data_IF_238266565595
#
_entry.id   IF_238266565595
#
_cell.length_a   1.000
_cell.length_b   1.000
_cell.length_c   1.000
_cell.angle_alpha   90.00
_cell.angle_beta   90.00
_cell.angle_gamma   90.00
#
_symmetry.space_group_name_H-M   'P 1'
#
loop_
_entity.id
_entity.type
_entity.pdbx_description
1 polymer ?
#
# COMPACT_ATOMS: atom_id res chain seq x y z
N UNK A 1 -8.13 -9.49 1.18
CA UNK A 1 -7.54 -9.30 1.86
C UNK A 1 -7.81 -7.90 2.40
N UNK A 2 -6.78 -7.93 3.10
CA UNK A 2 -6.34 -6.30 4.20
C UNK A 2 -6.03 -5.40 3.34
N UNK A 3 -6.54 -3.61 3.33
CA UNK A 3 -6.44 -3.14 2.76
C UNK A 3 -5.63 -1.81 3.07
N UNK A 4 -4.64 -1.10 2.69
CA UNK A 4 -4.26 0.47 3.75
C UNK A 4 -5.41 1.21 4.29
N UNK A 5 -6.73 1.00 3.28
CA UNK A 5 -7.93 1.68 3.68
C UNK A 5 -8.68 1.68 4.82
N UNK A 6 -8.44 0.23 5.32
CA UNK A 6 -9.13 -0.49 6.46
C UNK A 6 -8.14 -0.61 7.61
N UNK A 7 -6.93 -0.17 7.24
CA UNK A 7 -6.15 -0.13 8.49
C UNK A 7 -6.20 1.25 9.00
N UNK A 8 -6.56 2.25 7.87
CA UNK A 8 -6.33 3.56 7.98
C UNK A 8 -7.73 3.74 9.22
N UNK A 9 -8.80 3.11 8.38
CA UNK A 9 -10.01 3.62 8.95
C UNK A 9 -10.13 2.98 11.17
N UNK A 10 -9.45 1.88 10.54
CA UNK A 10 -9.40 1.36 12.54
C UNK A 10 -8.08 2.08 12.75
N UNK A 11 -7.19 2.61 12.73
CA UNK A 11 -6.35 3.27 13.62
C UNK A 11 -7.24 4.77 14.02
N UNK A 12 -6.62 4.87 15.59
CA UNK A 12 -7.59 5.99 16.35
C UNK A 12 -6.00 6.94 16.52
N UNK A 13 -6.87 8.41 16.90
CA UNK A 13 -5.38 9.31 17.44
C UNK A 13 -5.10 8.85 18.61
N UNK A 14 -3.61 8.64 19.30
CA UNK A 14 -2.91 8.11 20.48
C UNK A 14 -2.70 6.32 20.31
N UNK A 15 -3.48 5.90 19.56
CA UNK A 15 -2.63 4.73 18.85
C UNK A 15 -1.75 4.65 18.94
N UNK A 16 -0.92 3.36 20.07
CA UNK A 16 0.60 3.02 19.89
C UNK A 16 0.24 1.69 19.01
N UNK A 17 1.40 2.16 18.01
CA UNK A 17 1.51 0.57 17.18
C UNK A 17 2.46 0.22 17.16
N UNK A 18 3.18 -1.02 17.06
CA UNK A 18 4.22 -1.98 16.39
C UNK A 18 4.10 -2.46 14.70
N UNK A 19 5.29 -2.57 14.41
CA UNK A 19 5.01 -3.58 13.00
C UNK A 19 5.84 -4.58 12.93
N UNK A 20 6.05 -5.93 12.69
CA UNK A 20 6.35 -6.94 12.38
C UNK A 20 6.15 -7.74 11.03
N UNK A 21 7.71 -7.61 10.54
CA UNK A 21 7.77 -7.89 9.56
C UNK A 21 8.17 -9.71 9.13
N UNK A 22 7.47 -10.64 8.17
CA UNK A 22 8.25 -12.03 8.53
C UNK A 22 9.12 -12.24 7.65
N UNK A 23 10.01 -13.13 7.86
CA UNK A 23 11.14 -13.26 6.72
C UNK A 23 11.20 -14.21 5.67
N UNK A 24 10.85 -14.44 4.67
CA UNK A 24 11.02 -16.20 3.75
C UNK A 24 9.22 -16.11 4.05
N UNK A 25 8.42 -15.41 4.35
CA UNK A 25 7.23 -16.09 5.05
C UNK A 25 6.21 -17.13 4.24
N UNK A 26 6.62 -16.72 2.76
CA UNK A 26 6.06 -17.66 2.09
C UNK A 26 6.74 -19.19 1.80
N UNK A 27 8.25 -19.23 1.99
CA UNK A 27 8.58 -20.45 2.40
C UNK A 27 8.05 -21.02 3.73
N UNK A 28 7.11 -20.80 4.62
CA UNK A 28 7.17 -21.38 5.78
C UNK A 28 5.77 -22.27 5.09
N UNK A 29 5.24 -21.99 4.28
CA UNK A 29 3.65 -22.72 3.81
C UNK A 29 4.48 -24.26 3.20
N UNK A 30 3.95 -24.85 3.43
CA UNK A 30 4.22 -26.14 2.69
C UNK A 30 3.11 -26.36 1.61
N UNK A 31 3.77 -27.47 0.23
CA UNK A 31 2.96 -27.80 -0.67
C UNK A 31 2.84 -29.08 -0.40
N UNK A 32 1.72 -29.40 -1.07
CA UNK A 32 0.87 -30.95 -0.98
C UNK A 32 1.96 -31.69 -2.06
N UNK A 33 2.67 -32.80 -1.73
CA UNK A 33 3.48 -33.98 -2.45
C UNK A 33 2.87 -33.93 -3.84
N UNK A 34 2.08 -34.33 -3.98
CA UNK A 34 1.22 -34.51 -5.54
C UNK A 34 0.82 -33.29 -6.11
N UNK A 35 1.28 -31.69 -5.25
CA UNK A 35 1.45 -30.42 -6.48
C UNK A 35 2.38 -29.98 -6.53
N UNK A 36 3.80 -30.31 -5.97
CA UNK A 36 5.71 -30.25 -6.52
C UNK A 36 5.34 -30.37 -7.74
N UNK A 37 4.97 -30.70 -8.34
CA UNK A 37 5.52 -31.48 -9.29
C UNK A 37 5.36 -29.91 -10.66
N UNK A 38 3.80 -29.48 -10.27
CA UNK A 38 4.14 -28.04 -10.97
C UNK A 38 5.01 -27.20 -10.45
N UNK A 39 5.95 -27.34 -9.70
CA UNK A 39 6.74 -26.07 -9.17
C UNK A 39 8.34 -26.69 -9.12
N UNK A 40 8.63 -27.43 -10.43
CA UNK A 40 9.81 -27.76 -10.78
C UNK A 40 10.38 -26.57 -11.91
N UNK A 41 11.90 -26.71 -11.52
CA UNK A 41 12.57 -25.79 -12.50
C UNK A 41 14.24 -26.34 -12.52
N UNK A 42 14.77 -25.67 -13.41
CA UNK A 42 16.32 -26.37 -13.65
C UNK A 42 17.19 -24.81 -13.70
N UNK A 43 18.14 -25.62 -13.44
CA UNK A 43 19.66 -24.64 -12.89
C UNK A 43 20.68 -25.64 -13.72
N UNK A 44 21.14 -24.96 -14.83
CA UNK A 44 22.57 -25.90 -15.54
C UNK A 44 21.85 -27.05 -16.01
N UNK A 45 22.06 -28.27 -15.34
CA UNK A 45 21.87 -29.84 -15.95
C UNK A 45 21.08 -30.68 -14.65
N UNK A 46 20.22 -29.54 -13.58
CA UNK A 46 20.30 -30.09 -12.17
C UNK A 46 18.55 -29.74 -12.49
N UNK A 47 17.97 -30.68 -11.88
CA UNK A 47 16.49 -30.27 -11.80
C UNK A 47 15.82 -30.28 -10.15
N UNK A 48 15.48 -29.22 -9.69
CA UNK A 48 14.99 -28.44 -8.43
C UNK A 48 13.32 -28.80 -8.51
N UNK A 49 12.83 -28.78 -7.04
CA UNK A 49 11.37 -28.90 -6.93
C UNK A 49 11.32 -28.11 -5.72
N UNK A 50 10.34 -27.39 -5.72
CA UNK A 50 10.08 -26.88 -4.61
C UNK A 50 8.79 -27.16 -4.04
N UNK A 51 9.32 -27.62 -2.50
CA UNK A 51 8.72 -28.43 -1.40
C UNK A 51 7.28 -27.02 -0.49
N UNK A 52 7.74 -26.28 -0.93
CA UNK A 52 7.43 -24.92 -0.05
C UNK A 52 6.74 -23.85 -1.12
N UNK A 53 5.79 -23.23 -0.79
CA UNK A 53 5.20 -21.95 -1.41
C UNK A 53 6.03 -20.93 -2.19
N UNK A 54 6.36 -20.93 -3.07
CA UNK A 54 7.30 -20.33 -4.25
C UNK A 54 7.18 -19.04 -4.63
N UNK A 55 7.97 -18.06 -4.02
CA UNK A 55 7.54 -16.48 -4.82
C UNK A 55 6.90 -16.52 -6.55
N UNK A 56 6.89 -15.81 -7.16
CA UNK A 56 6.44 -15.42 -8.12
C UNK A 56 5.26 -16.54 -8.93
N UNK A 57 4.65 -17.86 -7.66
CA UNK A 57 3.37 -17.97 -8.08
C UNK A 57 2.02 -17.15 -7.94
N UNK A 58 1.54 -16.94 -8.93
CA UNK A 58 0.31 -16.17 -9.18
C UNK A 58 -0.74 -16.75 -7.53
N UNK A 59 -1.34 -17.67 -7.55
CA UNK A 59 -1.63 -17.93 -6.27
C UNK A 59 -1.21 -18.06 -4.97
N UNK A 60 0.09 -17.70 -4.74
CA UNK A 60 1.30 -17.52 -3.57
C UNK A 60 0.38 -16.37 -2.33
N UNK A 61 0.47 -15.25 -2.98
CA UNK A 61 -0.07 -14.10 -2.34
C UNK A 61 -1.76 -14.82 -1.64
N UNK A 62 -2.50 -15.25 -2.49
CA UNK A 62 -4.27 -15.55 -1.95
C UNK A 62 -3.94 -16.70 -0.81
N UNK A 63 -3.01 -17.84 -0.94
CA UNK A 63 -2.75 -18.92 0.09
C UNK A 63 -2.81 -18.36 1.40
N UNK A 64 -1.46 -17.74 1.50
CA UNK A 64 -0.67 -17.21 2.24
C UNK A 64 -1.80 -16.33 3.17
N UNK A 65 -2.39 -15.09 2.58
CA UNK A 65 -3.59 -14.31 3.29
C UNK A 65 -4.51 -14.94 3.88
N UNK A 66 -5.02 -16.86 3.30
CA UNK A 66 -5.88 -17.66 3.88
C UNK A 66 -5.82 -17.71 5.00
N UNK A 67 -4.04 -18.61 5.11
CA UNK A 67 -3.44 -18.90 6.26
C UNK A 67 -3.44 -17.73 7.28
N UNK A 68 -2.85 -17.01 7.33
CA UNK A 68 -2.56 -15.44 7.83
C UNK A 68 -3.77 -15.17 8.76
N UNK A 69 -5.14 -15.39 8.24
CA UNK A 69 -5.91 -14.90 8.40
C UNK A 69 -6.48 -15.41 9.49
N UNK A 70 -6.59 -17.04 9.63
CA UNK A 70 -6.44 -17.80 10.90
C UNK A 70 -5.89 -17.57 12.03
N UNK A 71 -4.47 -17.42 11.63
CA UNK A 71 -3.43 -17.28 12.63
C UNK A 71 -3.77 -15.58 13.50
N UNK A 72 -4.47 -14.23 12.60
CA UNK A 72 -4.87 -13.23 13.00
C UNK A 72 -6.19 -13.54 13.79
N UNK A 73 -7.29 -14.35 13.17
CA UNK A 73 -8.21 -14.75 14.26
C UNK A 73 -7.77 -15.22 15.59
N UNK A 74 -6.63 -16.30 15.49
CA UNK A 74 -6.62 -16.13 16.94
C UNK A 74 -6.09 -15.27 17.79
N UNK A 75 -5.30 -14.06 17.35
CA UNK A 75 -4.53 -13.23 18.42
C UNK A 75 -5.96 -12.17 18.54
N UNK A 76 -6.69 -12.11 17.62
CA UNK A 76 -8.10 -11.08 17.64
C UNK A 76 -9.21 -12.02 19.11
N UNK A 77 -9.11 -13.09 18.87
CA UNK A 77 -10.06 -13.80 20.08
C UNK A 77 -9.22 -13.62 21.39
N UNK A 78 -7.99 -13.12 21.43
CA UNK A 78 -6.82 -12.50 22.63
C UNK A 78 -7.21 -11.25 22.93
N UNK A 79 -8.15 -10.41 22.21
CA UNK A 79 -8.38 -9.14 21.87
C UNK A 79 -6.95 -8.56 21.84
N UNK A 80 -6.23 -9.10 21.07
CA UNK A 80 -5.10 -8.41 20.07
C UNK A 80 -5.81 -7.87 18.97
N UNK A 81 -5.48 -5.99 18.67
CA UNK A 81 -5.92 -5.66 17.51
C UNK A 81 -4.72 -5.78 16.37
N UNK A 82 -4.74 -7.14 15.36
CA UNK A 82 -3.61 -6.83 14.61
C UNK A 82 -4.30 -7.32 12.61
N UNK A 83 -3.10 -6.36 12.24
CA UNK A 83 -3.82 -6.26 10.96
C UNK A 83 -2.86 -6.74 9.63
N UNK A 84 -2.67 -8.16 9.66
CA UNK A 84 -2.15 -8.69 8.84
C UNK A 84 -2.15 -7.97 7.45
N UNK A 85 -1.01 -7.74 6.56
CA UNK A 85 -0.78 -7.24 5.13
C UNK A 85 0.13 -8.33 4.54
N UNK A 86 -0.22 -9.74 4.35
CA UNK A 86 0.73 -10.25 3.72
C UNK A 86 1.95 -10.83 4.74
N UNK A 87 3.21 -10.61 4.66
CA UNK A 87 4.35 -10.85 5.85
C UNK A 87 4.68 -9.12 6.53
N UNK A 88 3.82 -8.13 6.08
CA UNK A 88 4.27 -6.60 6.79
C UNK A 88 2.84 -6.87 8.07
N UNK A 89 3.06 -7.05 9.11
CA UNK A 89 1.76 -6.89 10.05
C UNK A 89 2.23 -5.83 11.08
N UNK A 90 1.08 -4.80 11.10
CA UNK A 90 0.80 -4.12 12.33
C UNK A 90 -0.12 -4.84 13.37
N UNK A 91 0.47 -4.08 14.63
CA UNK A 91 -0.28 -4.09 16.36
C UNK A 91 -0.63 -2.95 16.62
N UNK A 92 -1.90 -2.53 17.21
CA UNK A 92 -2.03 -1.87 17.89
C UNK A 92 -2.23 -2.04 19.21
N UNK A 93 -2.55 -0.67 20.10
CA UNK A 93 -3.00 -1.07 21.39
C UNK A 93 -3.19 0.79 22.04
N UNK A 94 -3.70 0.86 23.03
CA UNK A 94 -4.26 2.34 23.78
C UNK A 94 -2.79 2.89 24.72
N UNK A 95 -1.63 1.92 25.11
CA UNK A 95 -0.87 2.25 25.61
C UNK A 95 0.76 1.52 24.87
N UNK A 96 1.56 1.95 25.24
CA UNK A 96 2.98 1.17 24.87
C UNK A 96 3.38 -0.12 25.89
N UNK A 97 2.90 -0.05 26.82
CA UNK A 97 2.93 -1.52 27.65
C UNK A 97 1.82 -2.10 27.11
N UNK A 98 1.07 -1.92 26.72
CA UNK A 98 -0.65 -2.81 26.18
C UNK A 98 0.39 -3.77 24.76
N UNK A 99 0.62 -2.56 23.80
CA UNK A 99 1.21 -2.72 22.58
C UNK A 99 2.57 -3.65 22.50
N UNK A 100 2.82 -3.77 23.62
CA UNK A 100 4.46 -4.43 23.63
C UNK A 100 4.18 -5.90 24.49
N UNK A 101 2.82 -5.89 25.18
CA UNK A 101 2.75 -7.30 25.67
C UNK A 101 1.92 -8.24 24.73
N UNK A 102 1.00 -7.32 23.43
CA UNK A 102 0.44 -7.65 22.71
C UNK A 102 1.24 -8.07 21.35
N UNK A 103 2.84 -7.22 21.50
CA UNK A 103 3.62 -8.02 20.10
C UNK A 103 4.51 -9.37 20.91
N UNK A 104 5.10 -9.14 21.96
CA UNK A 104 5.32 -10.45 22.90
C UNK A 104 4.10 -11.46 22.60
N UNK A 105 2.82 -11.37 22.91
CA UNK A 105 2.17 -12.31 22.52
C UNK A 105 1.84 -12.97 21.37
N UNK A 106 2.13 -12.05 20.38
CA UNK A 106 1.85 -12.41 19.31
C UNK A 106 3.51 -12.86 18.27
N UNK A 107 4.16 -12.36 18.57
CA UNK A 107 6.24 -12.94 18.48
C UNK A 107 6.23 -14.37 18.92
N UNK A 108 5.23 -14.58 20.12
CA UNK A 108 5.15 -16.17 20.57
C UNK A 108 4.73 -16.89 19.64
N UNK A 109 3.38 -16.85 19.50
CA UNK A 109 2.37 -17.46 18.55
C UNK A 109 3.67 -17.70 17.30
N UNK A 110 3.77 -16.28 16.76
CA UNK A 110 4.92 -16.54 15.32
C UNK A 110 5.75 -17.51 15.27
N UNK A 111 6.58 -17.10 16.33
CA UNK A 111 8.00 -17.72 16.38
C UNK A 111 8.34 -19.49 16.45
N UNK A 112 7.68 -19.58 18.05
CA UNK A 112 8.09 -20.28 18.72
C UNK A 112 6.22 -22.09 18.22
N UNK A 113 5.14 -21.17 18.25
CA UNK A 113 4.49 -22.38 17.61
C UNK A 113 3.81 -22.25 16.51
N UNK A 114 4.22 -21.84 15.67
CA UNK A 114 4.28 -21.81 14.22
C UNK A 114 5.11 -22.34 13.29
N UNK A 115 6.52 -21.53 14.32
CA UNK A 115 7.60 -21.31 13.23
C UNK A 115 8.02 -20.66 12.45
N UNK A 116 7.52 -19.56 12.34
CA UNK A 116 7.70 -18.24 11.46
C UNK A 116 8.89 -17.32 11.87
N UNK A 117 10.04 -16.99 10.99
CA UNK A 117 11.00 -15.93 11.45
C UNK A 117 10.54 -14.47 11.39
N UNK A 118 10.77 -13.56 11.96
CA UNK A 118 10.75 -12.46 12.18
C UNK A 118 12.38 -11.71 11.12
N UNK A 119 11.93 -10.35 10.46
CA UNK A 119 12.96 -9.53 9.89
C UNK A 119 12.99 -8.57 10.63
N UNK A 120 14.12 -8.77 11.83
CA UNK A 120 14.12 -7.56 12.68
C UNK A 120 14.70 -5.98 12.29
N UNK A 121 15.73 -6.42 10.95
CA UNK A 121 15.96 -4.79 10.44
C UNK A 121 14.90 -3.92 9.68
N UNK A 122 13.89 -4.70 9.00
CA UNK A 122 12.74 -4.02 8.60
C UNK A 122 11.30 -4.00 9.87
N UNK A 123 11.17 -4.66 10.91
CA UNK A 123 10.30 -4.46 11.24
C UNK A 123 10.69 -3.38 12.34
N UNK A 124 9.43 -3.07 13.25
CA UNK A 124 9.79 -1.60 14.36
C UNK A 124 8.95 -2.51 15.26
N UNK A 125 9.48 -2.72 16.12
CA UNK A 125 9.40 -4.00 17.39
C UNK A 125 9.33 -2.91 18.92
N UNK A 126 9.58 -1.51 18.86
CA UNK A 126 9.33 -0.39 19.71
C UNK A 126 7.79 0.29 19.42
N UNK A 127 7.49 0.18 20.71
CA UNK A 127 5.80 0.88 20.55
C UNK A 127 6.39 2.22 20.39
N UNK A 128 5.75 3.07 19.27
CA UNK A 128 5.61 4.05 18.56
C UNK A 128 4.21 4.59 18.32
N UNK A 129 4.09 6.13 18.40
CA UNK A 129 2.82 6.55 17.33
C UNK A 129 3.29 6.80 16.10
N UNK A 130 3.78 6.74 15.47
CA UNK A 130 5.69 7.52 14.17
C UNK A 130 5.87 6.46 13.30
N UNK A 131 5.20 5.47 12.40
CA UNK A 131 6.11 4.29 11.68
C UNK A 131 5.63 4.42 10.28
N UNK A 132 6.57 3.48 9.38
CA UNK A 132 6.07 3.12 8.08
C UNK A 132 5.64 2.20 8.12
N UNK A 133 4.00 2.28 7.17
CA UNK A 133 3.49 0.72 6.77
C UNK A 133 2.61 0.76 5.85
N UNK A 134 2.95 -0.15 4.75
CA UNK A 134 2.29 -0.53 3.81
C UNK A 134 2.33 0.74 2.52
N UNK A 135 3.45 1.53 2.56
CA UNK A 135 3.93 2.55 1.60
C UNK A 135 3.08 4.11 2.22
N UNK A 136 2.60 3.93 3.66
CA UNK A 136 2.08 5.23 4.26
C UNK A 136 2.89 5.54 5.27
N UNK A 137 2.99 6.34 5.67
CA UNK A 137 3.70 6.99 7.36
C UNK A 137 2.52 7.12 8.18
N UNK A 138 2.28 6.89 8.80
CA UNK A 138 1.44 7.63 10.19
C UNK A 138 1.63 7.80 11.18
N UNK A 139 1.01 8.68 11.14
CA UNK A 139 1.17 9.20 12.50
C UNK A 139 -0.13 9.43 13.49
N UNK A 140 -0.13 8.49 14.55
CA UNK A 140 -1.28 8.51 15.22
C UNK A 140 -0.83 9.90 16.13
N UNK A 141 -0.16 10.16 16.45
CA UNK A 141 -0.25 11.82 17.46
C UNK A 141 -0.80 12.83 16.72
N UNK A 142 -1.09 12.77 15.63
CA UNK A 142 -2.24 13.77 14.94
C UNK A 142 -3.30 13.58 13.85
N UNK A 143 -3.31 11.51 14.32
CA UNK A 143 -3.71 10.72 13.63
C UNK A 143 -4.69 11.30 12.11
N UNK A 144 -3.50 11.00 11.58
CA UNK A 144 -3.08 11.10 9.84
C UNK A 144 -1.74 10.29 9.48
N UNK A 145 -2.37 9.99 8.07
CA UNK A 145 -1.26 9.35 7.37
C UNK A 145 -0.94 10.10 5.60
N UNK A 146 0.60 10.23 6.22
CA UNK A 146 1.29 10.78 4.89
C UNK A 146 2.01 10.00 3.87
N UNK A 147 2.05 10.53 2.52
CA UNK A 147 3.14 10.07 2.02
C UNK A 147 4.78 9.95 2.63
N UNK A 148 5.31 8.75 2.35
CA UNK A 148 6.39 8.60 2.80
C UNK A 148 7.41 9.36 2.24
N UNK A 149 8.27 10.03 2.92
CA UNK A 149 9.17 11.32 2.16
C UNK A 149 10.09 10.66 1.18
N UNK A 150 10.35 9.78 0.98
CA UNK A 150 10.93 9.58 -0.97
C UNK A 150 10.10 9.60 -1.76
N UNK A 151 8.64 9.02 -1.39
CA UNK A 151 7.47 9.47 -2.17
C UNK A 151 7.07 11.43 -2.68
N UNK A 152 7.60 12.11 -2.03
CA UNK A 152 7.34 12.97 -1.64
C UNK A 152 7.99 13.92 -2.85
N UNK A 153 9.48 13.44 -2.21
CA UNK A 153 10.55 13.51 -3.19
C UNK A 153 10.66 13.31 -4.72
N UNK A 154 10.67 12.12 -5.09
CA UNK A 154 10.35 11.50 -6.35
C UNK A 154 8.70 11.99 -7.02
N UNK A 155 7.89 12.62 -6.46
CA UNK A 155 7.03 13.70 -7.16
C UNK A 155 7.03 15.05 -7.33
N UNK A 156 8.23 15.41 -6.28
CA UNK A 156 9.05 16.95 -6.73
C UNK A 156 10.00 16.71 -7.84
N UNK A 157 10.88 15.98 -8.16
CA UNK A 157 11.72 15.61 -8.83
C UNK A 157 10.96 15.64 -10.26
N UNK A 158 9.85 14.86 -10.48
CA UNK A 158 9.29 14.57 -11.56
C UNK A 158 7.90 15.70 -12.35
N UNK A 159 7.73 16.18 -11.57
CA UNK A 159 6.66 16.94 -11.42
C UNK A 159 7.06 18.24 -12.60
N UNK A 160 8.37 18.66 -12.19
CA UNK A 160 8.87 20.38 -13.54
C UNK A 160 8.90 19.57 -14.77
N UNK A 161 8.83 18.72 -15.17
CA UNK A 161 9.14 18.12 -16.17
C UNK A 161 7.86 18.41 -17.59
N UNK A 162 6.86 18.54 -16.43
CA UNK A 162 5.22 18.29 -17.27
C UNK A 162 5.05 19.81 -17.32
N UNK A 163 5.29 20.70 -17.98
CA UNK A 163 4.80 22.22 -17.94
C UNK A 163 4.06 22.46 -19.31
N UNK A 164 3.10 23.25 -19.00
CA UNK A 164 2.26 23.61 -19.98
C UNK A 164 2.91 23.49 -21.59
N UNK A 165 2.32 22.83 -22.66
CA UNK A 165 2.83 22.53 -24.26
C UNK A 165 4.14 21.87 -24.02
N UNK A 166 4.71 21.72 -22.77
CA UNK A 166 6.08 20.05 -23.11
C UNK A 166 5.05 18.86 -23.63
N UNK A 167 6.27 18.00 -24.02
CA UNK A 167 6.16 17.21 -25.07
C UNK A 167 6.80 16.36 -24.06
N UNK A 168 6.16 15.00 -23.22
CA UNK A 168 6.89 14.17 -22.22
C UNK A 168 6.40 12.65 -22.70
N UNK A 169 7.50 12.03 -22.90
CA UNK A 169 6.94 10.35 -23.28
C UNK A 169 6.01 9.55 -21.83
N UNK A 170 5.24 9.23 -23.06
CA UNK A 170 3.81 8.43 -21.71
C UNK A 170 4.57 7.97 -20.69
N UNK A 171 5.78 6.75 -20.88
CA UNK A 171 5.58 6.43 -19.70
C UNK A 171 5.85 7.28 -18.47
N UNK A 172 7.01 8.36 -18.93
CA UNK A 172 6.68 9.64 -17.73
C UNK A 172 5.47 10.01 -16.90
N UNK A 173 4.51 10.18 -17.52
CA UNK A 173 3.18 10.31 -17.53
C UNK A 173 2.44 9.41 -16.90
N UNK A 174 2.63 7.94 -17.10
CA UNK A 174 2.26 6.92 -16.08
C UNK A 174 3.07 6.95 -14.86
N UNK A 175 4.12 7.00 -14.95
CA UNK A 175 5.14 6.81 -13.60
C UNK A 175 4.53 7.48 -12.78
N UNK A 176 4.29 9.24 -13.50
CA UNK A 176 3.49 10.30 -12.61
C UNK A 176 2.33 10.23 -11.64
N UNK A 177 1.05 9.21 -12.24
CA UNK A 177 0.17 8.78 -12.46
C UNK A 177 -0.22 7.87 -11.17
N UNK A 178 1.29 7.13 -11.46
CA UNK A 178 1.30 6.10 -10.49
C UNK A 178 1.69 6.61 -9.22
N UNK A 179 2.57 7.16 -9.01
CA UNK A 179 2.94 8.36 -7.82
C UNK A 179 2.29 8.54 -7.48
N UNK A 180 1.12 9.50 -7.97
CA UNK A 180 -0.60 10.19 -7.47
C UNK A 180 -1.40 8.87 -7.11
N UNK A 181 -1.67 7.84 -7.64
CA UNK A 181 -2.36 7.02 -7.34
C UNK A 181 -1.93 6.16 -6.21
N UNK A 182 -0.86 6.06 -5.76
CA UNK A 182 -0.21 5.75 -4.67
C UNK A 182 -0.48 6.88 -2.94
N UNK A 183 -0.72 7.82 -3.60
CA UNK A 183 -0.87 9.14 -2.50
C UNK A 183 -2.17 9.26 -2.19
N UNK A 184 -2.91 8.49 -3.20
CA UNK A 184 -4.53 8.74 -2.73
C UNK A 184 -5.33 8.74 -1.54
N UNK A 185 -4.81 7.97 -0.85
CA UNK A 185 -5.36 7.56 0.80
C UNK A 185 -4.36 8.27 2.01
N UNK A 186 -3.43 9.35 0.88
CA UNK A 186 -2.29 9.79 2.02
C UNK A 186 -2.59 11.21 1.55
N UNK A 187 -3.50 12.23 0.62
CA UNK A 187 -3.04 13.67 0.31
C UNK A 187 -4.74 13.95 0.31
N UNK A 188 -4.94 14.74 0.71
CA UNK A 188 -6.46 14.80 0.33
C UNK A 188 -7.02 15.55 -0.87
N UNK A 189 -7.55 15.57 -1.99
CA UNK A 189 -8.08 16.11 -3.15
C UNK A 189 -6.84 15.42 -4.38
N UNK A 190 -5.97 14.54 -3.79
CA UNK A 190 -5.48 13.70 -5.01
C UNK A 190 -5.95 13.26 -5.89
N UNK A 191 -6.80 12.55 -5.90
CA UNK A 191 -8.02 12.12 -7.01
C UNK A 191 -8.53 12.89 -8.21
N UNK A 192 -8.42 14.40 -7.33
CA UNK A 192 -9.35 15.28 -8.38
C UNK A 192 -7.95 15.66 -9.27
N UNK A 193 -7.26 16.19 -8.48
CA UNK A 193 -5.85 16.70 -9.20
C UNK A 193 -4.97 15.65 -9.89
N UNK A 194 -5.21 14.47 -9.95
CA UNK A 194 -4.57 13.36 -11.21
C UNK A 194 -5.49 14.09 -12.05
N UNK A 195 -6.88 14.36 -12.22
CA UNK A 195 -7.90 13.93 -13.20
C UNK A 195 -7.46 14.24 -14.40
N UNK A 196 -6.99 15.86 -14.28
CA UNK A 196 -6.59 16.28 -15.61
C UNK A 196 -5.86 15.53 -16.88
N UNK A 197 -4.44 14.99 -15.80
CA UNK A 197 -3.16 14.64 -16.51
C UNK A 197 -3.87 12.76 -16.99
N UNK A 198 -5.18 12.39 -16.43
CA UNK A 198 -5.59 11.36 -16.77
C UNK A 198 -6.48 11.46 -18.23
N UNK A 199 -6.92 12.20 -18.48
CA UNK A 199 -7.60 13.01 -19.64
C UNK A 199 -6.75 13.40 -20.71
N UNK A 200 -5.62 14.24 -20.23
CA UNK A 200 -4.28 14.66 -21.25
C UNK A 200 -4.15 13.48 -21.81
N UNK A 201 -3.49 12.27 -21.15
CA UNK A 201 -3.43 10.90 -21.48
C UNK A 201 -4.26 10.25 -22.50
N UNK A 202 -5.25 10.15 -21.96
CA UNK A 202 -6.66 9.47 -22.74
C UNK A 202 -6.89 9.96 -24.11
N UNK A 203 -6.94 11.16 -24.23
CA UNK A 203 -6.86 12.17 -25.44
C UNK A 203 -5.49 11.84 -26.48
N UNK A 204 -4.32 11.45 -26.35
CA UNK A 204 -3.82 11.39 -26.79
C UNK A 204 -2.88 9.83 -27.10
N UNK A 205 -3.27 9.01 -26.14
CA UNK A 205 -2.62 7.67 -26.38
C UNK A 205 -3.78 6.70 -25.91
N UNK A 206 -3.58 5.29 -26.16
CA UNK A 206 -3.87 4.38 -25.88
C UNK A 206 -3.37 3.16 -25.32
N UNK A 207 -3.48 2.18 -24.47
CA UNK A 207 -2.78 0.97 -24.18
C UNK A 207 -2.85 -0.07 -25.03
N UNK A 208 -3.78 -0.21 -25.95
CA UNK A 208 -3.77 -0.99 -26.73
C UNK A 208 -2.78 -0.84 -28.03
N UNK A 209 -2.70 -0.12 -28.49
CA UNK A 209 -2.03 1.00 -30.10
C UNK A 209 -0.63 1.76 -29.34
N UNK A 210 -0.48 1.96 -28.30
CA UNK A 210 0.25 3.09 -28.12
C UNK A 210 1.72 2.62 -27.67
N UNK A 211 3.11 3.14 -28.07
CA UNK A 211 4.24 2.78 -27.60
C UNK A 211 4.51 3.29 -26.02
N UNK A 212 5.13 2.90 -25.39
CA UNK A 212 5.89 3.75 -23.85
C UNK A 212 6.83 4.85 -24.20
N UNK A 213 7.37 5.02 -25.26
CA UNK A 213 8.43 5.81 -26.05
C UNK A 213 7.62 6.80 -26.20
N UNK A 214 6.59 6.63 -27.20
CA UNK A 214 5.44 7.80 -27.36
C UNK A 214 5.40 8.78 -26.51
N UNK A 215 5.21 10.04 -27.69
CA UNK A 215 5.11 11.20 -26.43
C UNK A 215 3.42 12.03 -26.39
N UNK A 216 2.96 12.71 -25.02
CA UNK A 216 2.15 13.04 -24.94
C UNK A 216 2.80 14.56 -24.98
N UNK A 217 1.63 15.50 -25.44
CA UNK A 217 1.73 17.08 -24.94
C UNK A 217 0.59 17.24 -24.00
N UNK A 218 1.12 18.05 -22.50
CA UNK A 218 1.05 18.35 -21.55
C UNK A 218 -0.53 19.59 -22.02
N UNK A 219 -1.64 19.32 -21.49
CA UNK A 219 -2.24 20.60 -21.33
C UNK A 219 -2.25 21.56 -20.45
N UNK A 220 -2.80 22.73 -20.71
CA UNK A 220 -3.09 23.51 -19.46
C UNK A 220 -3.84 23.09 -18.28
N UNK A 221 -4.98 22.51 -18.58
CA UNK A 221 -5.30 21.76 -17.29
C UNK A 221 -4.82 20.93 -16.43
N UNK A 222 -4.11 20.10 -17.25
CA UNK A 222 -3.12 19.28 -16.78
C UNK A 222 -1.86 19.76 -15.85
N UNK A 223 -1.00 20.87 -16.47
CA UNK A 223 -0.04 21.82 -15.87
C UNK A 223 -0.66 22.64 -14.74
N UNK A 224 -1.94 23.03 -14.83
CA UNK A 224 -2.43 23.74 -13.70
C UNK A 224 -2.65 22.69 -12.18
N UNK A 225 -3.22 21.45 -12.51
CA UNK A 225 -3.35 20.32 -11.61
C UNK A 225 -2.25 19.99 -11.16
N UNK A 226 -0.84 20.04 -11.70
CA UNK A 226 0.76 19.68 -11.83
C UNK A 226 1.01 20.96 -10.38
N UNK A 227 1.04 22.19 -10.74
CA UNK A 227 1.72 22.90 -9.85
C UNK A 227 0.87 22.80 -8.48
N UNK A 228 -0.50 22.28 -8.14
CA UNK A 228 -1.24 22.15 -7.11
C UNK A 228 -0.16 20.97 -6.59
N UNK A 229 -0.50 20.01 -6.96
CA UNK A 229 0.90 18.53 -6.31
C UNK A 229 1.93 19.40 -5.86
N UNK A 230 3.07 20.14 -6.23
CA UNK A 230 3.94 20.90 -5.67
C UNK A 230 3.65 22.11 -5.09
N UNK A 231 2.83 22.67 -4.55
CA UNK A 231 2.33 24.15 -3.74
C UNK A 231 2.74 23.21 -1.97
N UNK A 232 3.06 24.22 -1.48
CA UNK A 232 3.36 24.10 -0.27
C UNK A 232 2.29 23.52 0.44
N UNK A 233 2.81 22.81 1.21
CA UNK A 233 1.80 21.57 2.40
C UNK A 233 0.74 20.63 1.54
N UNK A 234 0.65 20.42 0.30
CA UNK A 234 -0.59 19.19 -0.05
C UNK A 234 0.16 18.17 0.12
N UNK A 235 1.68 17.96 -0.34
CA UNK A 235 1.58 16.52 0.02
C UNK A 235 2.24 16.44 1.28
N UNK A 236 2.33 17.29 2.36
CA UNK A 236 3.07 17.18 4.12
C UNK A 236 2.01 17.16 4.55
N UNK A 237 0.30 17.87 4.59
CA UNK A 237 -0.54 18.05 5.44
C UNK A 237 -1.49 16.49 5.80
N UNK A 238 -1.20 15.54 5.05
CA UNK A 238 -1.61 14.39 5.49
C UNK A 238 -3.06 14.12 5.40
N UNK A 239 -3.21 12.92 5.29
CA UNK A 239 -5.06 12.72 5.32
C UNK A 239 -5.61 12.10 6.80
N UNK A 240 -6.52 12.65 7.29
CA UNK A 240 -6.98 12.38 8.54
C UNK A 240 -7.38 10.69 8.25
N UNK A 241 -7.00 9.63 9.02
CA UNK A 241 -7.23 8.49 9.49
C UNK A 241 -8.85 8.18 9.37
N UNK A 242 -9.75 8.92 10.10
CA UNK A 242 -11.08 9.16 10.01
C UNK A 242 -11.70 10.38 9.23
N UNK A 243 -12.55 10.00 8.17
CA UNK A 243 -12.87 10.99 7.68
C UNK A 243 -13.94 11.67 8.92
N UNK A 244 -14.31 13.41 8.93
CA UNK A 244 -15.58 13.76 8.98
C UNK A 244 -16.89 12.83 8.70
N UNK A 245 -17.89 12.51 9.72
CA UNK A 245 -19.18 12.81 9.24
C UNK A 245 -19.79 13.26 8.11
N UNK A 246 -20.44 12.50 7.22
CA UNK A 246 -20.87 12.98 5.51
C UNK A 246 -22.03 14.50 6.31
N UNK A 247 -21.97 15.93 6.07
CA UNK A 247 -22.60 17.16 6.57
C UNK A 247 -23.58 16.79 5.56
N UNK A 248 -23.83 16.14 4.21
CA UNK A 248 -24.56 15.93 3.45
C UNK A 248 -24.62 14.62 2.27
N UNK A 249 -25.65 14.28 1.83
CA UNK A 249 -25.19 13.16 0.91
C UNK A 249 -25.88 13.38 -0.30
N UNK A 250 -25.04 13.31 -1.48
CA UNK A 250 -25.73 13.54 -2.70
C UNK A 250 -25.68 12.33 -3.47
N UNK A 251 -27.32 12.21 -3.87
CA UNK A 251 -27.56 11.06 -4.56
C UNK A 251 -27.50 11.86 -6.41
N UNK A 252 -26.72 11.15 -7.08
CA UNK A 252 -26.53 11.27 -8.89
C UNK A 252 -26.93 10.25 -9.65
N UNK A 253 -28.16 10.01 -10.25
CA UNK A 253 -28.28 9.36 -11.44
C UNK A 253 -27.62 9.92 -12.33
N UNK A 254 -27.08 9.18 -13.55
CA UNK A 254 -26.72 9.41 -14.88
C UNK A 254 -27.37 8.49 -15.87
N UNK A 255 -28.38 9.14 -16.33
CA UNK A 255 -29.32 8.72 -17.59
C UNK A 255 -28.62 9.27 -18.84
N UNK A 256 -28.74 8.71 -20.07
CA UNK A 256 -28.55 9.21 -21.56
C UNK A 256 -29.89 9.79 -21.67
N UNK A 257 -30.80 10.31 -21.26
CA UNK A 257 -31.91 9.95 -21.48
C UNK A 257 -32.78 10.92 -20.47
N UNK A 258 -32.52 11.97 -20.03
CA UNK A 258 -32.66 13.03 -18.98
C UNK A 258 -33.82 13.14 -18.63
N UNK A 259 -34.10 13.39 -17.14
CA UNK A 259 -35.47 14.05 -16.19
C UNK A 259 -35.68 15.26 -17.27
#
# INVERSE_FOLDING_TARGET
MLTLAQVLLALNKEDWMVSVDLQDAYFHIPILKSHRKYLRFVVGSQHYQFAVLPFGLTSAPQVFTKVMLVVAAELRRKGIAVFPYLDDWLIKAKSPELVSHHLQSTTQLLLFDLGFSVNEPKSHLEPSQRLLFIGAALDTTLGRAFPPPQRIQDIQDLVPMFRNGAVVPVLNVLRLLGLFASCILLVTHARWHMRALQWCLRRQWSQHKGDLESTVKISRDAAVDLKWWIASNNLSQGKPFQQSPPVATVITDASTLGW
#
